data_IF_110154415582
#
_entry.id   IF_110154415582
#
_cell.length_a   1.000
_cell.length_b   1.000
_cell.length_c   1.000
_cell.angle_alpha   90.00
_cell.angle_beta   90.00
_cell.angle_gamma   90.00
#
_symmetry.space_group_name_H-M   'P 1'
#
loop_
_entity.id
_entity.type
_entity.pdbx_description
1 polymer ?
#
# COMPACT_ATOMS: atom_id res chain seq x y z
N UNK A 1 -11.43 -5.00 6.20
CA UNK A 1 -11.25 -3.80 5.49
C UNK A 1 -11.60 -4.35 4.19
N UNK A 2 -11.75 -2.96 3.62
CA UNK A 2 -12.08 -2.72 2.14
C UNK A 2 -11.06 -2.17 1.06
N UNK A 3 -11.01 -2.40 0.01
CA UNK A 3 -10.50 -2.47 -1.38
C UNK A 3 -11.05 -1.59 -2.47
N UNK A 4 -10.42 -0.95 -3.05
CA UNK A 4 -10.63 -0.41 -4.25
C UNK A 4 -9.61 -0.32 -5.48
N UNK A 5 -9.49 -1.16 -6.41
CA UNK A 5 -8.43 -0.75 -7.43
C UNK A 5 -8.88 -0.18 -8.51
N UNK A 6 -7.86 0.87 -8.84
CA UNK A 6 -8.21 1.56 -10.31
C UNK A 6 -7.28 1.72 -10.85
N UNK A 7 -7.07 0.85 -12.30
CA UNK A 7 -5.79 0.61 -12.95
C UNK A 7 -6.26 1.98 -14.16
N UNK A 8 -5.72 2.77 -14.23
CA UNK A 8 -5.31 3.63 -15.93
C UNK A 8 -4.15 3.68 -16.39
N UNK A 9 -4.19 3.02 -17.45
CA UNK A 9 -2.72 2.50 -18.66
C UNK A 9 -1.76 2.21 -17.82
N UNK A 10 -0.51 2.76 -17.70
CA UNK A 10 0.62 2.20 -16.57
C UNK A 10 0.28 2.80 -14.86
N UNK A 11 -0.43 3.09 -14.65
CA UNK A 11 -0.85 3.75 -13.11
C UNK A 11 -1.32 2.87 -12.98
N UNK A 12 -1.92 2.06 -11.39
CA UNK A 12 -2.91 1.48 -10.53
C UNK A 12 -2.71 2.76 -9.54
N UNK A 13 -3.85 3.47 -8.74
CA UNK A 13 -4.24 3.53 -7.80
C UNK A 13 -5.21 2.52 -6.69
N UNK A 14 -5.06 2.39 -5.28
CA UNK A 14 -5.27 1.13 -4.58
C UNK A 14 -5.92 2.08 -3.39
N UNK A 15 -7.21 2.51 -3.08
CA UNK A 15 -7.78 2.72 -1.96
C UNK A 15 -7.99 1.85 -1.08
N UNK A 16 -7.55 2.23 0.26
CA UNK A 16 -6.88 1.36 0.91
C UNK A 16 -8.48 1.75 2.57
N UNK A 17 -9.21 1.20 3.09
CA UNK A 17 -10.07 1.90 3.76
C UNK A 17 -10.15 0.82 4.99
N UNK A 18 -10.35 1.36 6.35
CA UNK A 18 -10.79 0.95 7.45
C UNK A 18 -9.31 0.63 8.27
N UNK A 19 -8.91 -0.78 8.67
CA UNK A 19 -7.85 -1.09 9.87
C UNK A 19 -6.86 -2.48 8.97
N UNK A 20 -6.21 -2.08 8.37
CA UNK A 20 -4.98 -2.95 8.14
C UNK A 20 -4.02 -3.89 9.37
N UNK A 21 -4.45 -4.63 9.42
CA UNK A 21 -4.03 -5.95 10.73
C UNK A 21 -4.01 -7.09 10.41
N UNK A 22 -3.46 -7.70 11.04
CA UNK A 22 -2.51 -9.03 10.53
C UNK A 22 -3.81 -9.98 10.35
N UNK A 23 -5.27 -10.25 10.42
CA UNK A 23 -6.85 -10.55 10.05
C UNK A 23 -7.02 -10.65 8.92
N UNK A 24 -6.46 -9.56 8.05
CA UNK A 24 -6.67 -9.30 6.87
C UNK A 24 -5.82 -9.47 5.66
N UNK A 25 -4.76 -10.09 6.20
CA UNK A 25 -3.19 -10.33 5.15
C UNK A 25 -3.80 -11.72 4.19
N UNK A 26 -4.93 -12.01 4.60
CA UNK A 26 -5.26 -13.34 3.28
C UNK A 26 -6.08 -12.41 2.07
N UNK A 27 -6.62 -11.27 2.39
CA UNK A 27 -7.14 -10.30 1.52
C UNK A 27 -6.30 -9.31 0.67
N UNK A 28 -5.16 -8.88 1.57
CA UNK A 28 -4.12 -8.02 1.07
C UNK A 28 -3.38 -9.05 0.14
N UNK A 29 -2.99 -10.09 0.29
CA UNK A 29 -2.46 -11.33 -0.66
C UNK A 29 -2.57 -11.16 -2.07
N UNK A 30 -4.53 -11.53 -2.25
CA UNK A 30 -5.08 -11.28 -3.30
C UNK A 30 -4.54 -9.84 -4.27
N UNK A 31 -4.79 -8.96 -3.49
CA UNK A 31 -4.61 -8.06 -3.98
C UNK A 31 -2.73 -7.29 -4.37
N UNK A 32 -2.11 -8.02 -3.77
CA UNK A 32 -0.54 -7.83 -4.15
C UNK A 32 -0.39 -8.76 -5.42
N UNK A 33 -1.20 -10.02 -5.22
CA UNK A 33 -1.35 -10.74 -6.85
C UNK A 33 -1.75 -10.05 -8.01
N UNK A 34 -2.73 -9.38 -7.75
CA UNK A 34 -3.94 -8.37 -9.03
C UNK A 34 -2.76 -7.48 -9.37
N UNK A 35 -2.04 -6.47 -8.10
CA UNK A 35 -1.26 -5.70 -9.04
C UNK A 35 -0.11 -5.71 -9.31
N UNK A 36 0.64 -6.73 -9.24
CA UNK A 36 1.76 -7.90 -9.33
C UNK A 36 1.56 -8.26 -11.29
N UNK A 37 0.41 -8.97 -11.18
CA UNK A 37 -0.26 -9.08 -12.86
C UNK A 37 -0.65 -7.92 -13.77
N UNK A 38 -0.69 -6.88 -13.27
CA UNK A 38 -0.65 -5.51 -14.23
C UNK A 38 0.70 -5.17 -14.74
N UNK A 39 0.87 -4.72 -15.98
CA UNK A 39 1.76 -4.12 -16.44
C UNK A 39 2.09 -2.66 -15.95
N UNK A 40 1.47 -2.21 -14.59
CA UNK A 40 1.34 -0.84 -13.84
C UNK A 40 2.97 -0.65 -13.33
N UNK A 41 3.54 0.75 -14.10
CA UNK A 41 4.90 0.95 -13.51
C UNK A 41 4.88 1.94 -12.50
N UNK A 42 3.52 2.71 -12.09
CA UNK A 42 3.74 3.42 -10.24
C UNK A 42 2.64 2.43 -10.13
N UNK A 43 2.04 2.65 -8.74
CA UNK A 43 1.37 1.89 -8.23
C UNK A 43 1.22 2.85 -7.07
N UNK A 44 -0.18 3.32 -6.33
CA UNK A 44 -0.13 4.31 -5.49
C UNK A 44 -1.12 3.63 -4.50
N UNK A 45 -1.16 3.86 -3.45
CA UNK A 45 -1.68 2.79 -1.98
C UNK A 45 -2.26 4.77 -1.52
N UNK A 46 -3.54 4.83 -1.72
CA UNK A 46 -4.26 5.64 -1.03
C UNK A 46 -4.43 5.67 0.46
N UNK A 47 -4.20 6.21 1.31
CA UNK A 47 -4.65 5.35 3.02
C UNK A 47 -4.95 7.07 3.54
N UNK A 48 -5.81 7.28 2.41
CA UNK A 48 -6.89 8.63 2.97
C UNK A 48 -7.86 8.01 3.75
N UNK A 49 -8.32 7.02 3.76
CA UNK A 49 -9.92 6.32 4.99
C UNK A 49 -9.06 5.23 5.60
N UNK A 50 -7.63 5.15 5.84
CA UNK A 50 -7.06 3.63 6.40
C UNK A 50 -6.74 4.81 8.36
N UNK A 51 -7.48 3.80 8.49
CA UNK A 51 -7.82 4.50 10.31
C UNK A 51 -6.74 4.16 11.45
N UNK A 52 -6.51 2.57 10.96
CA UNK A 52 -5.37 1.54 11.71
C UNK A 52 -4.55 1.17 10.88
N UNK A 53 -2.99 1.11 11.54
CA UNK A 53 -2.23 -0.03 11.59
C UNK A 53 -1.43 -0.70 12.37
N UNK A 54 -1.24 -1.47 12.17
CA UNK A 54 -0.02 -2.08 13.07
C UNK A 54 1.07 -2.91 12.55
N UNK A 55 1.78 -3.48 13.06
CA UNK A 55 3.12 -4.13 12.47
C UNK A 55 2.92 -5.16 12.20
N UNK A 56 2.42 -6.05 11.61
CA UNK A 56 1.49 -6.97 10.79
C UNK A 56 1.53 -6.07 9.51
N UNK A 57 0.22 -5.34 9.60
CA UNK A 57 0.04 -4.43 8.46
C UNK A 57 1.02 -3.78 7.25
N UNK A 58 1.88 -2.85 8.45
CA UNK A 58 3.50 -2.30 7.86
C UNK A 58 3.91 -3.18 7.30
N UNK A 59 4.38 -4.45 7.84
CA UNK A 59 5.14 -5.77 7.21
C UNK A 59 3.99 -6.26 5.70
N UNK A 60 2.98 -6.20 5.81
CA UNK A 60 2.13 -6.22 4.02
C UNK A 60 2.84 -5.14 2.93
N UNK A 61 2.82 -4.50 3.94
CA UNK A 61 3.24 -2.86 2.60
C UNK A 61 4.37 -3.48 1.97
N UNK A 62 5.28 -3.84 2.91
CA UNK A 62 6.76 -4.19 2.42
C UNK A 62 6.66 -5.48 1.58
N UNK A 63 5.90 -6.73 1.27
CA UNK A 63 5.64 -7.03 0.93
C UNK A 63 4.90 -6.90 -0.60
N UNK A 64 3.95 -5.75 -0.87
CA UNK A 64 3.48 -5.42 -2.04
C UNK A 64 4.82 -4.36 -2.60
N UNK A 65 5.66 -4.14 -1.85
CA UNK A 65 6.49 -3.11 -2.67
C UNK A 65 7.50 -4.46 -3.49
N UNK A 66 8.19 -5.52 -2.38
CA UNK A 66 8.78 -5.96 -3.04
C UNK A 66 8.30 -7.08 -4.01
N UNK A 67 6.89 -7.11 -4.44
CA UNK A 67 6.13 -7.78 -5.27
C UNK A 67 5.90 -6.78 -6.79
N UNK A 68 5.86 -5.38 -6.69
CA UNK A 68 5.93 -4.70 -7.60
C UNK A 68 7.19 -4.51 -7.80
N UNK A 69 8.28 -4.54 -7.36
CA UNK A 69 9.64 -4.00 -7.58
C UNK A 69 10.42 -5.10 -8.62
N UNK A 70 9.53 -6.42 -8.15
CA UNK A 70 10.36 -7.81 -9.04
C UNK A 70 9.61 -7.39 -10.70
N UNK A 71 8.56 -6.42 -10.81
CA UNK A 71 8.06 -6.56 -12.37
C UNK A 71 8.60 -5.17 -12.72
N UNK A 72 9.36 -4.30 -12.25
CA UNK A 72 10.03 -3.53 -12.20
C UNK A 72 9.28 -2.22 -11.90
N UNK A 73 8.39 -2.17 -11.10
CA UNK A 73 7.21 -1.11 -10.77
C UNK A 73 7.96 -0.53 -9.96
N UNK A 74 7.09 0.58 -9.23
CA UNK A 74 7.37 1.82 -8.32
C UNK A 74 6.19 1.41 -7.66
N UNK A 75 6.19 2.02 -6.11
CA UNK A 75 4.89 2.24 -4.93
C UNK A 75 5.15 3.48 -4.64
N UNK A 76 4.18 4.48 -4.53
CA UNK A 76 3.93 5.54 -3.26
C UNK A 76 2.88 4.84 -2.44
N UNK A 77 2.86 5.56 -1.36
CA UNK A 77 2.16 5.41 -0.26
C UNK A 77 1.66 7.21 -0.36
N UNK A 78 0.62 7.24 -0.12
CA UNK A 78 -0.02 8.78 -0.57
C UNK A 78 -0.88 8.98 0.28
N UNK A 79 -1.53 9.86 1.40
CA UNK A 79 -2.40 10.70 2.29
C UNK A 79 -2.01 9.96 3.82
N UNK A 80 -1.38 9.14 3.66
CA UNK A 80 -1.43 8.96 5.16
C UNK A 80 -1.39 10.05 6.22
N UNK A 81 -2.65 9.61 7.43
CA UNK A 81 -2.48 10.47 8.05
C UNK A 81 -2.76 9.93 9.80
N UNK A 82 -2.67 10.72 10.62
CA UNK A 82 -3.16 10.43 12.16
C UNK A 82 -2.37 9.47 12.66
N UNK A 83 -2.76 8.07 13.03
CA UNK A 83 -2.05 6.77 13.53
C UNK A 83 -1.09 6.33 12.46
N UNK A 84 -1.51 5.83 11.55
CA UNK A 84 -0.74 5.68 10.14
C UNK A 84 0.15 6.10 10.16
N UNK A 85 0.44 7.79 9.61
CA UNK A 85 1.27 8.24 9.31
C UNK A 85 2.13 7.93 10.44
N UNK A 86 1.65 7.82 11.79
CA UNK A 86 2.71 7.92 12.44
C UNK A 86 3.52 6.80 12.58
N UNK A 87 2.49 5.56 12.51
CA UNK A 87 3.64 4.29 12.42
C UNK A 87 4.74 4.11 11.38
N UNK A 88 4.30 4.70 10.41
CA UNK A 88 5.00 4.90 8.71
C UNK A 88 6.05 5.46 9.40
N UNK A 89 6.28 6.66 9.67
CA UNK A 89 7.07 7.22 10.34
C UNK A 89 8.31 7.17 11.49
N UNK A 90 7.39 5.84 12.23
CA UNK A 90 8.16 5.14 13.63
C UNK A 90 8.86 3.97 13.04
N UNK A 91 8.33 3.47 11.63
CA UNK A 91 8.40 2.44 11.14
C UNK A 91 10.05 2.54 9.99
N UNK A 92 10.44 4.19 10.10
CA UNK A 92 11.30 4.71 8.69
C UNK A 92 10.70 4.16 7.00
N UNK A 93 9.17 4.32 7.05
CA UNK A 93 8.79 3.74 5.40
C UNK A 93 9.33 4.52 4.48
N UNK A 94 9.38 5.78 4.57
CA UNK A 94 10.70 6.88 3.89
C UNK A 94 11.50 6.17 3.33
N UNK A 95 12.30 5.35 3.97
CA UNK A 95 13.24 4.96 3.23
C UNK A 95 13.32 3.70 2.34
N UNK A 96 11.97 3.07 2.13
CA UNK A 96 11.44 2.28 1.48
C UNK A 96 10.72 2.39 0.36
N UNK A 97 9.45 3.58 0.99
CA UNK A 97 8.59 4.06 0.13
C UNK A 97 8.66 5.30 -0.52
N UNK A 98 7.94 5.55 -1.58
CA UNK A 98 7.85 7.02 -1.74
C UNK A 98 6.88 7.41 -0.61
N UNK A 99 6.55 8.62 0.22
CA UNK A 99 5.47 9.12 0.64
C UNK A 99 5.19 10.46 0.27
N UNK A 100 3.96 10.12 -0.83
CA UNK A 100 3.41 11.93 -0.73
C UNK A 100 2.19 11.81 0.45
N UNK A 101 2.24 13.06 1.07
CA UNK A 101 1.39 13.92 1.73
C UNK A 101 0.56 15.16 0.93
N UNK A 102 -0.41 14.82 0.32
CA UNK A 102 -0.79 15.82 0.34
C UNK A 102 -1.44 17.47 1.21
#
# INVERSE_FOLDING_TARGET
>A
MIFKIKSTGINAEIEIKGRLTYSDYALFRQITDIVGATDSQYCQLDLTDLEFIDSAGLGMLLLARDKIQECKGSIALVNATGQVKKMIELGRFDALFEIVNK
#
